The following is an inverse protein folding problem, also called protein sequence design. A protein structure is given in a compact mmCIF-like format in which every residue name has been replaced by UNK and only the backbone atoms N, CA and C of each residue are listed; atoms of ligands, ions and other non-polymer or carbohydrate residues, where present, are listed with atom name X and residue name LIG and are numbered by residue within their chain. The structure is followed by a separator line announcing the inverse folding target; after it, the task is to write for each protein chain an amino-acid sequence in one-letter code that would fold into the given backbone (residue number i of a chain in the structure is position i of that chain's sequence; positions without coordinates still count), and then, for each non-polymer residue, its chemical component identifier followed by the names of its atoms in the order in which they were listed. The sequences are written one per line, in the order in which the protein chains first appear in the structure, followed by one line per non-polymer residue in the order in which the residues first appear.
data_IF_157897301980
#
_entry.id   IF_157897301980
#
_cell.length_a   1.000
_cell.length_b   1.000
_cell.length_c   1.000
_cell.angle_alpha   90.00
_cell.angle_beta   90.00
_cell.angle_gamma   90.00
#
_symmetry.space_group_name_H-M   'P 1'
#
loop_
_entity.id
_entity.type
_entity.pdbx_description
1 polymer ?
#
# COMPACT_ATOMS: atom_id res chain seq x y z
N UNK A 1 -15.91 -0.35 28.53
CA UNK A 1 -15.32 0.74 27.67
C UNK A 1 -14.48 -0.28 27.38
N UNK A 2 -14.99 -1.65 26.55
CA UNK A 2 -14.13 -2.73 26.16
C UNK A 2 -14.55 -3.42 24.70
N UNK A 3 -15.40 -2.80 23.83
CA UNK A 3 -15.57 -2.81 22.50
C UNK A 3 -14.52 -2.79 21.92
N UNK A 4 -14.16 -1.20 22.15
CA UNK A 4 -13.32 -0.41 20.90
C UNK A 4 -12.14 -1.21 21.16
N UNK A 5 -11.07 -1.68 22.48
CA UNK A 5 -9.89 -2.52 22.22
C UNK A 5 -9.71 -3.87 21.39
N UNK A 6 -10.98 -4.77 21.52
CA UNK A 6 -11.19 -5.77 21.07
C UNK A 6 -10.97 -5.60 19.58
N UNK A 7 -11.70 -4.11 19.26
CA UNK A 7 -11.58 -4.25 17.67
C UNK A 7 -10.80 -3.91 17.38
N UNK A 8 -9.86 -3.03 18.15
CA UNK A 8 -8.49 -2.77 17.42
C UNK A 8 -7.39 -3.62 17.28
N UNK A 9 -7.49 -4.27 18.70
CA UNK A 9 -6.82 -5.74 18.48
C UNK A 9 -7.04 -6.87 17.61
N UNK A 10 -7.90 -7.08 16.85
CA UNK A 10 -8.65 -7.82 15.89
C UNK A 10 -8.21 -7.18 14.64
N UNK A 11 -8.27 -6.06 14.16
CA UNK A 11 -8.12 -5.44 13.02
C UNK A 11 -6.03 -5.33 12.84
N UNK A 12 -5.87 -5.01 14.04
CA UNK A 12 -3.79 -5.38 14.39
C UNK A 12 -3.75 -6.81 14.16
N UNK A 13 -4.24 -7.86 14.47
CA UNK A 13 -4.32 -9.12 14.09
C UNK A 13 -4.44 -9.39 12.63
N UNK A 14 -5.76 -9.18 12.36
CA UNK A 14 -5.27 -9.57 10.74
C UNK A 14 -4.87 -8.60 9.63
N UNK A 15 -4.17 -7.40 9.86
CA UNK A 15 -2.95 -7.37 9.60
C UNK A 15 -1.59 -7.66 9.68
N UNK A 16 -1.44 -8.32 10.69
CA UNK A 16 -0.16 -9.06 10.91
C UNK A 16 -0.05 -10.34 10.14
N UNK A 17 -1.74 -11.37 10.03
CA UNK A 17 -1.88 -12.27 9.54
C UNK A 17 -1.62 -11.92 7.81
N UNK A 18 -1.53 -10.68 7.23
CA UNK A 18 -2.04 -10.12 5.62
C UNK A 18 -0.97 -9.82 5.61
N UNK A 19 0.26 -9.71 6.54
CA UNK A 19 1.69 -9.32 6.31
C UNK A 19 2.76 -10.75 6.48
N UNK A 20 2.16 -11.49 7.15
CA UNK A 20 2.92 -13.20 7.44
C UNK A 20 2.31 -13.88 6.11
N UNK A 21 0.88 -13.63 5.37
CA UNK A 21 1.03 -14.53 4.49
C UNK A 21 1.71 -14.09 3.11
N UNK A 22 2.47 -14.97 2.46
CA UNK A 22 3.17 -14.86 1.12
C UNK A 22 2.42 -15.12 0.06
N UNK A 23 0.94 -15.90 0.33
CA UNK A 23 -0.10 -15.74 -1.06
C UNK A 23 -0.42 -14.17 -1.35
N UNK A 24 0.22 -13.39 -2.24
CA UNK A 24 -0.50 -12.75 -2.97
C UNK A 24 -1.20 -12.93 -4.05
N UNK A 25 -1.99 -13.87 -4.26
CA UNK A 25 -2.97 -14.52 -5.38
C UNK A 25 -4.41 -13.03 -5.49
N UNK A 26 -4.32 -12.83 -3.49
CA UNK A 26 -5.79 -11.76 -3.32
C UNK A 26 -5.13 -10.71 -4.16
N UNK A 27 -4.11 -10.91 -3.59
CA UNK A 27 -3.83 -8.85 -3.75
C UNK A 27 -3.35 -9.14 -5.56
N UNK A 28 -2.52 -9.76 -6.75
CA UNK A 28 -2.81 -9.84 -7.18
C UNK A 28 -3.63 -9.88 -8.24
N UNK A 29 -4.79 -10.59 -7.69
CA UNK A 29 -6.65 -10.62 -8.14
C UNK A 29 -7.02 -8.69 -8.16
N UNK A 30 -6.84 -7.95 -7.60
CA UNK A 30 -6.84 -6.55 -7.32
C UNK A 30 -6.74 -5.94 -8.51
N UNK A 31 -4.50 -6.46 -8.68
CA UNK A 31 -3.99 -5.92 -9.57
C UNK A 31 -4.33 -6.01 -11.43
N UNK A 32 -4.64 -7.30 -11.44
CA UNK A 32 -4.63 -7.96 -12.84
C UNK A 32 -5.93 -7.17 -13.73
N UNK A 33 -6.90 -6.21 -12.95
CA UNK A 33 -8.14 -6.32 -13.89
C UNK A 33 -7.52 -4.58 -14.28
N UNK A 34 -6.56 -3.95 -13.64
CA UNK A 34 -6.42 -2.40 -13.88
C UNK A 34 -6.04 -2.30 -14.89
N UNK A 35 -6.06 -0.90 -15.18
CA UNK A 35 -6.21 -0.78 -16.90
C UNK A 35 -4.48 -0.41 -17.20
N UNK A 36 -4.31 -0.19 -16.10
CA UNK A 36 -2.59 0.65 -16.58
C UNK A 36 -1.68 0.24 -16.97
N UNK A 37 -0.66 1.05 -17.82
CA UNK A 37 0.53 -0.03 -18.70
C UNK A 37 1.94 -0.17 -17.71
N UNK A 38 2.60 -0.60 -18.01
CA UNK A 38 3.72 -1.25 -17.18
C UNK A 38 4.65 0.51 -17.01
N UNK A 39 4.90 1.25 -17.80
CA UNK A 39 5.09 2.48 -17.83
C UNK A 39 4.56 3.50 -16.38
N UNK A 40 3.18 3.57 -16.80
CA UNK A 40 2.64 3.73 -15.38
C UNK A 40 3.02 3.60 -14.20
N UNK A 41 3.05 2.24 -14.22
CA UNK A 41 3.47 1.68 -12.65
C UNK A 41 4.71 2.31 -12.22
N UNK A 42 6.03 2.53 -13.28
CA UNK A 42 6.51 2.70 -12.54
C UNK A 42 7.37 4.04 -12.63
N UNK A 43 6.61 5.12 -13.38
CA UNK A 43 6.44 6.42 -13.07
C UNK A 43 5.39 6.91 -11.76
N UNK A 44 4.51 5.81 -11.83
CA UNK A 44 3.95 6.17 -9.67
C UNK A 44 4.97 5.74 -8.78
N UNK A 45 5.74 4.97 -8.81
CA UNK A 45 6.49 4.07 -8.00
C UNK A 45 7.45 5.06 -7.68
N UNK A 46 8.41 5.46 -9.08
CA UNK A 46 8.85 6.55 -8.94
C UNK A 46 8.95 7.61 -7.79
N UNK A 47 7.66 8.57 -8.38
CA UNK A 47 6.98 9.80 -8.28
C UNK A 47 7.25 9.45 -6.56
N UNK A 48 6.40 8.22 -6.41
CA UNK A 48 5.88 8.08 -4.91
C UNK A 48 7.22 7.72 -4.07
N UNK A 49 8.30 6.98 -4.37
CA UNK A 49 9.57 7.32 -3.52
C UNK A 49 10.21 8.26 -3.21
N UNK A 50 10.07 9.34 -4.39
CA UNK A 50 11.10 10.48 -4.22
C UNK A 50 10.37 11.42 -3.47
N UNK A 51 8.85 11.48 -3.44
CA UNK A 51 8.07 12.13 -2.43
C UNK A 51 8.08 11.81 -1.03
N UNK A 52 7.95 10.57 -0.77
CA UNK A 52 7.65 9.72 0.24
C UNK A 52 8.81 10.38 1.16
N UNK A 53 10.11 10.45 0.91
CA UNK A 53 11.65 10.64 1.65
C UNK A 53 12.10 11.64 1.88
N UNK A 54 11.18 13.04 1.36
CA UNK A 54 10.86 14.34 1.23
C UNK A 54 10.31 14.97 2.93
N UNK A 55 10.65 15.47 3.32
CA UNK A 55 9.82 16.78 4.88
C UNK A 55 9.05 17.36 4.20
N UNK A 56 8.49 16.84 3.35
CA UNK A 56 7.24 18.07 2.87
C UNK A 56 5.96 17.48 2.71
N UNK A 57 5.48 17.14 3.55
CA UNK A 57 4.21 16.59 3.69
C UNK A 57 3.06 17.01 2.85
N UNK A 58 3.05 18.59 2.70
CA UNK A 58 1.76 18.69 2.01
C UNK A 58 1.97 18.65 0.67
N UNK A 59 3.43 19.12 0.12
CA UNK A 59 3.65 18.11 -1.26
C UNK A 59 3.06 16.77 -1.41
N UNK A 60 3.33 16.07 -0.64
CA UNK A 60 3.24 14.61 -0.66
C UNK A 60 1.28 14.37 -0.74
N UNK A 61 0.97 14.99 0.44
CA UNK A 61 -0.46 15.04 0.38
C UNK A 61 -1.20 15.31 -0.90
N UNK A 62 -1.07 16.79 -1.61
CA UNK A 62 -1.12 16.80 -2.67
C UNK A 62 -1.56 16.07 -3.58
N UNK A 63 -0.17 15.40 -4.13
CA UNK A 63 0.19 14.40 -4.83
C UNK A 63 -0.71 13.24 -4.72
N UNK A 64 -0.60 12.77 -3.58
CA UNK A 64 -1.24 11.53 -2.91
C UNK A 64 -2.96 11.84 -3.41
N UNK A 65 -3.59 12.98 -3.22
CA UNK A 65 -5.06 13.17 -2.94
C UNK A 65 -5.30 13.19 -4.47
N UNK A 66 -4.72 13.82 -5.06
CA UNK A 66 -4.78 13.61 -6.41
C UNK A 66 -4.49 12.63 -7.80
N UNK A 67 -4.49 11.02 -6.93
CA UNK A 67 -4.27 9.49 -7.26
C UNK A 67 -5.10 9.24 -7.96
N UNK A 68 -5.29 8.56 -8.85
CA UNK A 68 -6.77 7.61 -9.30
C UNK A 68 -7.24 6.89 -8.12
N UNK A 69 -8.59 6.23 -8.02
CA UNK A 69 -8.63 4.88 -7.22
C UNK A 69 -7.56 3.63 -7.79
N UNK A 70 -7.20 3.26 -8.98
CA UNK A 70 -6.16 2.39 -9.39
C UNK A 70 -4.99 2.57 -8.62
N UNK A 71 -4.35 3.88 -8.96
CA UNK A 71 -3.04 4.61 -8.69
C UNK A 71 -3.02 3.95 -7.17
N UNK A 72 -3.73 4.24 -6.30
CA UNK A 72 -4.03 4.39 -4.42
C UNK A 72 -3.67 2.84 -4.40
N UNK A 73 -4.86 1.83 -5.53
CA UNK A 73 -4.29 0.42 -4.90
C UNK A 73 -3.31 -0.03 -5.20
N UNK A 74 -2.51 0.13 -6.43
CA UNK A 74 -1.00 -0.29 -6.88
C UNK A 74 -0.17 0.48 -5.58
N UNK A 75 -0.14 1.32 -4.88
CA UNK A 75 0.34 2.50 -3.88
C UNK A 75 0.38 1.04 -3.12
N UNK A 76 -0.80 0.67 -2.55
CA UNK A 76 -1.10 0.15 -1.14
C UNK A 76 -0.81 -1.24 -1.27
N UNK A 77 -0.53 -1.66 -2.69
CA UNK A 77 -0.31 -3.66 -2.89
C UNK A 77 1.57 -3.45 -2.65
N UNK A 78 2.11 -2.12 -3.16
CA UNK A 78 3.27 -1.86 -3.64
C UNK A 78 3.90 -1.86 -2.16
N UNK A 79 3.07 -0.94 -0.64
CA UNK A 79 3.77 -1.19 0.10
C UNK A 79 3.22 -2.18 1.55
N UNK A 80 2.11 -3.28 1.18
CA UNK A 80 2.38 -4.51 1.77
C UNK A 80 3.63 -5.13 1.34
N UNK A 81 4.08 -4.90 0.02
CA UNK A 81 5.16 -6.09 -0.55
C UNK A 81 6.48 -5.51 0.24
N UNK A 82 6.27 -4.06 0.18
CA UNK A 82 7.40 -3.51 0.78
C UNK A 82 7.74 -4.08 2.29
N UNK A 83 6.85 -3.57 3.10
CA UNK A 83 7.14 -4.22 4.44
C UNK A 83 7.14 -5.46 4.33
N UNK A 84 6.85 -6.21 3.74
CA UNK A 84 6.95 -8.06 3.80
C UNK A 84 8.20 -7.98 3.83
N UNK A 85 9.28 -7.46 2.70
CA UNK A 85 10.44 -8.24 2.31
C UNK A 85 10.78 -7.06 3.41
N UNK A 86 10.93 -6.00 3.76
CA UNK A 86 11.50 -5.32 4.86
C UNK A 86 11.32 -6.14 6.27
N UNK A 87 10.84 -6.61 6.59
CA UNK A 87 10.56 -7.48 7.65
C UNK A 87 11.14 -8.84 7.32
N UNK A 88 11.80 -9.31 6.22
CA UNK A 88 12.29 -10.70 5.80
C UNK A 88 13.69 -10.64 6.35
N UNK A 89 14.28 -9.57 6.80
CA UNK A 89 15.77 -9.24 7.72
C UNK A 89 15.50 -9.59 8.92
#
# INVERSE_FOLDING_TARGET
MSDAVQQQEKIDQGVMDTLRERDHSALAHQLNPLSCNHNDIVELLAQYMALSEQDNDELFDDWFDNLSKEQHTVLKVFEIYRGQYEHQN
#
